data_IF_567976398726
#
_entry.id   IF_567976398726
#
_cell.length_a   1.000
_cell.length_b   1.000
_cell.length_c   1.000
_cell.angle_alpha   90.00
_cell.angle_beta   90.00
_cell.angle_gamma   90.00
#
_symmetry.space_group_name_H-M   'P 1'
#
loop_
_entity.id
_entity.type
_entity.pdbx_description
1 polymer ?
#
# COMPACT_ATOMS: atom_id res chain seq x y z
N UNK A 1 -2.36 5.78 4.08
CA UNK A 1 -1.08 5.62 4.42
C UNK A 1 -1.15 4.63 5.48
N UNK A 2 -2.24 4.62 6.82
CA UNK A 2 -2.23 3.54 7.46
C UNK A 2 -2.18 1.73 6.89
N UNK A 3 -2.70 1.68 6.14
CA UNK A 3 -2.92 0.30 4.97
C UNK A 3 -1.09 0.31 4.46
N UNK A 4 -0.34 1.52 3.89
CA UNK A 4 0.84 0.98 3.11
C UNK A 4 1.73 0.64 4.30
N UNK A 5 1.39 1.52 5.95
CA UNK A 5 2.64 0.90 6.77
C UNK A 5 2.29 -0.34 7.04
N UNK A 6 0.77 -0.76 7.40
CA UNK A 6 0.03 -1.90 7.51
C UNK A 6 0.96 -3.83 6.41
N UNK A 7 0.84 -3.10 4.72
CA UNK A 7 1.48 -3.93 4.10
C UNK A 7 2.88 -3.83 4.64
N UNK A 8 3.68 -2.56 4.99
CA UNK A 8 5.30 -2.98 4.89
C UNK A 8 5.65 -3.40 6.32
N UNK A 9 4.87 -3.53 7.15
CA UNK A 9 5.92 -3.63 8.52
C UNK A 9 4.89 -4.90 9.02
N UNK A 10 3.52 -5.26 8.61
CA UNK A 10 3.33 -6.37 8.88
C UNK A 10 3.06 -7.37 8.14
N UNK A 11 2.22 -7.49 7.04
CA UNK A 11 2.54 -8.33 5.93
C UNK A 11 3.73 -8.79 5.85
N UNK A 12 4.70 -7.99 5.49
CA UNK A 12 5.83 -8.08 4.96
C UNK A 12 6.73 -9.22 6.07
N UNK A 13 6.77 -8.75 7.66
CA UNK A 13 7.19 -9.32 8.26
C UNK A 13 6.58 -10.91 8.68
N UNK A 14 5.86 -11.02 8.32
CA UNK A 14 4.68 -12.23 7.76
C UNK A 14 5.23 -13.08 7.42
N UNK A 15 5.38 -12.75 6.05
CA UNK A 15 6.13 -13.37 4.67
C UNK A 15 4.67 -13.36 3.96
N UNK A 16 3.94 -12.95 4.52
CA UNK A 16 2.32 -13.04 3.63
C UNK A 16 2.31 -12.18 2.44
N UNK A 17 2.38 -12.78 0.98
CA UNK A 17 2.86 -12.31 0.07
C UNK A 17 1.04 -11.91 -0.59
N UNK A 18 0.18 -12.83 -0.26
CA UNK A 18 -0.85 -12.65 -0.60
C UNK A 18 -1.69 -10.96 -0.01
N UNK A 19 -1.37 -11.26 1.70
CA UNK A 19 -1.98 -10.16 2.59
C UNK A 19 -0.57 -8.83 2.14
N UNK A 20 0.17 -9.09 1.19
CA UNK A 20 0.87 -7.44 0.97
C UNK A 20 0.44 -6.98 -0.28
N UNK A 21 0.25 -7.77 -0.96
CA UNK A 21 -0.63 -7.56 -2.24
C UNK A 21 -1.99 -7.06 -2.33
N UNK A 22 -3.29 -7.84 -1.50
CA UNK A 22 -4.24 -7.02 -1.48
C UNK A 22 -4.16 -6.00 -0.63
N UNK A 23 -3.52 -5.58 0.40
CA UNK A 23 -3.33 -4.35 1.37
C UNK A 23 -3.41 -3.55 0.35
N UNK A 24 -1.97 -3.42 -0.58
CA UNK A 24 -1.33 -2.46 -1.27
C UNK A 24 -2.40 -2.12 -2.63
N UNK A 25 -3.32 -3.17 -3.02
CA UNK A 25 -4.08 -2.68 -4.28
C UNK A 25 -5.64 -2.04 -3.26
N UNK A 26 -5.72 -2.51 -1.98
CA UNK A 26 -7.20 -1.66 -1.40
C UNK A 26 -6.81 -0.24 -1.35
N UNK A 27 -5.61 0.29 -1.32
CA UNK A 27 -5.48 1.51 -1.33
C UNK A 27 -5.14 2.29 -2.34
N UNK A 28 -5.07 1.46 -3.55
CA UNK A 28 -4.69 2.16 -5.09
C UNK A 28 -6.98 2.29 -5.47
N UNK A 29 -7.30 1.47 -4.42
CA UNK A 29 -8.57 1.67 -5.16
C UNK A 29 -9.64 2.69 -4.03
N UNK A 30 -9.22 3.33 -2.96
CA UNK A 30 -9.96 4.40 -2.51
C UNK A 30 -9.78 5.59 -3.48
N UNK A 31 -11.03 6.25 -3.29
CA UNK A 31 -11.12 7.20 -4.17
C UNK A 31 -10.47 8.47 -3.73
N UNK A 32 -9.78 9.61 -4.31
CA UNK A 32 -9.48 10.76 -3.65
C UNK A 32 -9.35 11.81 -3.11
N UNK A 33 -10.82 11.75 -3.85
CA UNK A 33 -12.37 12.48 -3.58
C UNK A 33 -12.84 13.08 -1.92
N UNK A 34 -12.61 11.78 -1.04
CA UNK A 34 -13.40 11.49 -0.01
C UNK A 34 -12.93 12.71 0.84
N UNK A 35 -11.94 13.40 1.08
CA UNK A 35 -11.79 14.51 1.86
C UNK A 35 -11.14 15.37 1.21
N UNK A 36 -10.72 16.89 0.95
CA UNK A 36 -9.70 17.50 0.23
C UNK A 36 -8.64 17.82 1.32
N UNK A 37 -8.45 17.62 3.02
CA UNK A 37 -7.87 17.37 3.57
C UNK A 37 -6.42 16.23 3.35
N UNK A 38 -7.24 15.25 2.50
CA UNK A 38 -6.82 13.56 3.16
C UNK A 38 -6.07 13.88 1.51
N UNK A 39 -6.10 14.74 0.28
CA UNK A 39 -6.03 14.25 -1.02
C UNK A 39 -4.18 14.35 -0.89
N UNK A 40 -3.58 14.59 -0.42
CA UNK A 40 -2.55 14.93 -0.49
C UNK A 40 -1.63 13.70 -0.18
N UNK A 41 -1.99 13.72 1.42
CA UNK A 41 -2.19 11.86 2.12
C UNK A 41 -2.11 11.07 1.15
N UNK A 42 -3.46 11.03 0.55
CA UNK A 42 -3.87 9.42 -0.42
C UNK A 42 -2.70 9.32 -1.39
N UNK A 43 -2.78 10.41 -2.06
CA UNK A 43 -1.98 10.55 -3.77
C UNK A 43 -0.65 10.11 -2.80
N UNK A 44 -0.15 10.18 -1.92
CA UNK A 44 1.20 10.14 -1.59
C UNK A 44 1.35 8.75 -1.04
N UNK A 45 0.18 7.87 -0.67
CA UNK A 45 -0.45 6.59 -0.36
C UNK A 45 -0.58 5.46 -1.55
N UNK A 46 -0.89 5.98 -2.66
CA UNK A 46 -1.30 5.67 -4.01
C UNK A 46 0.22 5.21 -4.47
N UNK A 47 1.16 6.39 -4.39
CA UNK A 47 2.61 6.21 -4.91
C UNK A 47 3.47 5.45 -4.71
N UNK A 48 3.37 5.54 -3.11
CA UNK A 48 3.97 4.19 -2.63
C UNK A 48 3.59 3.14 -2.81
N UNK A 49 2.23 2.47 -2.47
CA UNK A 49 1.92 1.27 -3.13
C UNK A 49 2.20 0.63 -4.45
N UNK A 50 1.92 1.62 -5.23
CA UNK A 50 2.53 1.64 -6.42
C UNK A 50 4.06 1.01 -6.48
N UNK A 51 4.93 1.67 -5.81
CA UNK A 51 6.35 1.56 -5.88
C UNK A 51 6.69 0.19 -4.73
N UNK A 52 5.84 -0.19 -4.19
CA UNK A 52 6.20 -1.67 -2.73
C UNK A 52 5.44 -2.70 -4.01
N UNK A 53 4.71 -2.16 -4.48
CA UNK A 53 3.83 -3.30 -6.10
C UNK A 53 5.07 -3.80 -6.48
N UNK A 54 5.87 -3.30 -7.35
CA UNK A 54 6.57 -3.21 -8.46
C UNK A 54 7.82 -4.14 -7.45
N UNK A 55 8.56 -3.57 -6.56
CA UNK A 55 9.43 -4.67 -5.79
C UNK A 55 8.90 -5.56 -4.91
N UNK A 56 7.51 -6.42 -4.73
CA UNK A 56 7.15 -7.58 -4.43
C UNK A 56 7.97 -8.38 -4.86
N UNK A 57 8.72 -8.53 -5.76
CA UNK A 57 9.58 -9.82 -6.19
C UNK A 57 10.43 -9.72 -5.23
N UNK A 58 11.38 -8.28 -5.45
CA UNK A 58 12.22 -8.54 -4.20
C UNK A 58 12.18 -8.78 -2.82
N UNK A 59 11.07 -8.58 -2.43
CA UNK A 59 11.00 -8.72 -1.04
C UNK A 59 10.53 -10.30 -0.43
N UNK A 60 10.54 -10.66 -1.22
CA UNK A 60 9.68 -12.38 -1.03
C UNK A 60 9.83 -13.62 -2.04
N UNK A 61 11.04 -13.14 -2.86
CA UNK A 61 11.98 -14.40 -3.05
C UNK A 61 12.93 -15.21 -2.31
#
# INVERSE_FOLDING_TARGET
MAYVYYANYYARKMMDKDLFISTLQKVLEIPDETSPDLVLLNTLAKRQAKELLSRVGEYFE
#
